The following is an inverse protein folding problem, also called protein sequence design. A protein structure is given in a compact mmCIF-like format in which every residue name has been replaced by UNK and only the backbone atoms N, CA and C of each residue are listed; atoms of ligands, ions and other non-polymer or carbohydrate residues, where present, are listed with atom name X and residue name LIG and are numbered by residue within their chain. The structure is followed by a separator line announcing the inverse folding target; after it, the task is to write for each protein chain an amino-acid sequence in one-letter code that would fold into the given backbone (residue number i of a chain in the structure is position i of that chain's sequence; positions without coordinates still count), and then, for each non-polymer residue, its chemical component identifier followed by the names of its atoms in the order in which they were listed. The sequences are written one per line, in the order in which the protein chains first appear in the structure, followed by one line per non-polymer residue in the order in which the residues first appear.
data_IF_515807232345
#
_entry.id   IF_515807232345
#
_cell.length_a   1.000
_cell.length_b   1.000
_cell.length_c   1.000
_cell.angle_alpha   90.00
_cell.angle_beta   90.00
_cell.angle_gamma   90.00
#
_symmetry.space_group_name_H-M   'P 1'
#
loop_
_entity.id
_entity.type
_entity.pdbx_description
1 polymer ?
#
# COMPACT_ATOMS: atom_id res chain seq x y z
N UNK A 1 9.01 23.30 9.50
CA UNK A 1 7.66 22.87 8.53
C UNK A 1 7.78 22.84 7.04
N UNK A 2 7.77 21.96 6.24
CA UNK A 2 7.92 21.93 4.88
C UNK A 2 6.48 21.06 4.38
N UNK A 3 5.49 22.17 3.88
CA UNK A 3 4.41 21.43 3.81
C UNK A 3 4.53 21.38 2.21
N UNK A 4 5.22 20.16 2.08
CA UNK A 4 4.90 19.39 0.76
C UNK A 4 3.76 19.63 -0.18
N UNK A 5 3.58 20.55 -1.05
CA UNK A 5 2.40 20.76 -2.02
C UNK A 5 2.69 19.79 -3.11
N UNK A 6 2.47 18.29 -2.69
CA UNK A 6 2.15 17.34 -3.30
C UNK A 6 0.74 17.41 -3.57
N UNK A 7 0.15 16.86 -4.85
CA UNK A 7 -1.21 17.08 -4.95
C UNK A 7 -1.48 15.82 -3.74
N UNK A 8 -3.07 16.25 -3.71
CA UNK A 8 -3.59 14.88 -2.41
C UNK A 8 -3.35 13.46 -3.31
N UNK A 9 -2.65 12.61 -2.35
CA UNK A 9 -3.34 11.30 -3.08
C UNK A 9 -3.97 10.87 -3.62
N UNK A 10 -4.33 10.21 -4.62
CA UNK A 10 -5.91 9.49 -5.13
C UNK A 10 -5.56 7.89 -4.96
N UNK A 11 -6.51 8.03 -4.19
CA UNK A 11 -6.66 6.35 -3.89
C UNK A 11 -7.82 5.53 -5.35
N UNK A 12 -8.20 6.22 -6.18
CA UNK A 12 -8.59 5.78 -7.11
C UNK A 12 -7.43 4.95 -8.19
N UNK A 13 -6.06 6.26 -8.10
CA UNK A 13 -4.84 5.89 -8.59
C UNK A 13 -4.08 4.44 -8.06
N UNK A 14 -4.32 4.37 -6.70
CA UNK A 14 -3.79 3.81 -5.72
C UNK A 14 -4.48 1.98 -6.09
N UNK A 15 -5.81 1.98 -6.10
CA UNK A 15 -6.80 0.69 -6.43
C UNK A 15 -5.99 0.23 -7.73
N UNK A 16 -5.61 1.14 -8.91
CA UNK A 16 -5.49 0.65 -10.01
C UNK A 16 -3.67 -0.27 -9.86
N UNK A 17 -2.79 0.88 -9.52
CA UNK A 17 -1.87 0.28 -9.15
C UNK A 17 -1.81 -1.25 -8.77
N UNK A 18 -2.67 -1.38 -7.49
CA UNK A 18 -2.93 -2.27 -6.37
C UNK A 18 -3.52 -3.82 -7.32
N UNK A 19 -4.34 -3.17 -8.11
CA UNK A 19 -4.77 -4.55 -9.13
C UNK A 19 -3.66 -4.74 -9.94
N UNK A 20 -2.97 -4.52 -10.58
CA UNK A 20 -1.87 -4.91 -11.46
C UNK A 20 -0.69 -5.21 -10.46
N UNK A 21 -0.55 -4.93 -9.72
CA UNK A 21 1.35 -5.00 -8.67
C UNK A 21 0.79 -5.70 -7.69
N UNK A 22 -0.44 -5.72 -6.46
CA UNK A 22 -0.59 -6.48 -5.35
C UNK A 22 -1.52 -7.59 -5.70
N UNK A 23 -2.36 -7.88 -5.97
CA UNK A 23 -3.71 -8.64 -6.52
C UNK A 23 -3.09 -9.80 -6.34
N UNK A 24 -1.68 -10.09 -7.15
CA UNK A 24 -1.68 -11.38 -7.02
C UNK A 24 -0.99 -12.31 -5.69
N UNK A 25 -0.66 -11.22 -4.68
CA UNK A 25 -0.29 -11.63 -3.40
C UNK A 25 -1.41 -11.48 -2.44
N UNK A 26 -1.70 -10.11 -2.11
CA UNK A 26 -2.62 -9.37 -1.05
C UNK A 26 -4.18 -9.60 -1.52
N UNK A 27 -4.79 -10.22 -0.97
CA UNK A 27 -6.40 -9.68 -0.89
C UNK A 27 -6.56 -8.20 -1.06
N UNK A 28 -7.23 -7.44 -2.06
CA UNK A 28 -7.15 -6.14 -2.46
C UNK A 28 -8.09 -5.39 -2.08
N UNK A 29 -9.22 -5.83 -2.10
CA UNK A 29 -10.67 -6.13 -1.85
C UNK A 29 -11.27 -5.46 -0.61
N UNK A 30 -12.48 -4.68 -0.44
CA UNK A 30 -13.04 -4.39 1.32
C UNK A 30 -13.07 -5.61 1.60
N UNK A 31 -13.33 -5.66 3.53
CA UNK A 31 -13.69 -6.69 3.51
C UNK A 31 -12.68 -8.05 3.43
N UNK A 32 -11.71 -8.15 2.68
CA UNK A 32 -10.62 -8.94 2.75
C UNK A 32 -10.39 -10.10 3.41
N UNK A 33 -10.47 -11.47 3.40
CA UNK A 33 -10.21 -11.86 4.98
C UNK A 33 -8.73 -11.89 5.61
N UNK A 34 -8.80 -11.91 7.27
CA UNK A 34 -7.68 -11.55 7.44
C UNK A 34 -6.42 -13.10 7.50
N UNK A 35 -6.02 -12.34 5.99
CA UNK A 35 -5.23 -13.67 5.48
C UNK A 35 -3.60 -13.45 6.74
N UNK A 36 -2.83 -14.71 6.71
CA UNK A 36 -1.40 -14.28 7.41
C UNK A 36 -0.44 -14.45 6.96
N UNK A 37 -0.23 -14.93 5.80
CA UNK A 37 0.92 -14.28 4.95
C UNK A 37 0.30 -14.72 3.22
N UNK A 38 0.33 -13.47 2.75
CA UNK A 38 0.06 -11.91 3.12
C UNK A 38 -1.03 -11.53 3.65
N UNK A 39 -1.22 -10.38 4.64
CA UNK A 39 -2.07 -10.08 5.40
C UNK A 39 -3.33 -9.20 3.76
N UNK A 40 -4.47 -9.22 3.73
CA UNK A 40 -5.29 -8.35 2.92
C UNK A 40 -4.76 -7.21 3.11
N UNK A 41 -5.03 -6.21 2.77
CA UNK A 41 -5.27 -4.73 2.58
C UNK A 41 -6.30 -3.92 3.94
N UNK A 42 -7.29 -4.49 3.89
CA UNK A 42 -8.67 -4.56 4.49
C UNK A 42 -7.57 -4.86 5.81
N UNK A 43 -7.25 -5.91 6.66
CA UNK A 43 -6.55 -5.75 8.03
C UNK A 43 -5.36 -5.28 7.98
N UNK A 44 -4.78 -4.57 6.78
CA UNK A 44 -3.18 -3.71 6.85
C UNK A 44 -3.91 -2.54 7.27
N UNK A 45 -4.98 -1.89 6.78
CA UNK A 45 -5.79 -0.66 6.91
C UNK A 45 -6.15 -0.37 8.61
N UNK A 46 -6.89 -1.80 9.01
CA UNK A 46 -7.36 -1.56 10.60
C UNK A 46 -6.26 -2.05 11.41
N UNK A 47 -4.88 -2.53 11.41
CA UNK A 47 -3.86 -2.84 12.09
C UNK A 47 -2.52 -2.12 12.04
N UNK A 48 -2.37 -1.40 11.19
CA UNK A 48 -1.00 -0.60 10.63
C UNK A 48 -1.25 0.76 10.01
N UNK A 49 -0.47 1.76 10.78
CA UNK A 49 -0.22 3.04 10.83
C UNK A 49 0.37 3.14 9.39
N UNK A 50 -0.26 4.78 9.17
CA UNK A 50 0.47 5.14 7.42
C UNK A 50 1.90 4.88 6.86
N UNK A 51 2.53 5.33 8.37
CA UNK A 51 4.01 5.48 8.02
C UNK A 51 4.61 3.85 8.18
N UNK A 52 4.00 3.28 8.75
CA UNK A 52 4.50 1.51 8.51
C UNK A 52 3.98 0.97 6.93
N UNK A 53 3.17 1.33 6.71
CA UNK A 53 2.56 1.30 5.23
C UNK A 53 3.17 1.44 4.24
N UNK A 54 3.40 2.93 4.48
CA UNK A 54 4.77 3.64 3.23
C UNK A 54 6.26 2.52 3.17
N UNK A 55 6.48 2.33 4.45
CA UNK A 55 7.95 2.03 5.17
C UNK A 55 7.93 0.41 4.30
N UNK A 56 6.33 -0.05 4.48
CA UNK A 56 7.11 -1.29 4.11
C UNK A 56 6.34 -1.63 2.78
N UNK A 57 5.84 -0.47 1.50
CA UNK A 57 6.16 -0.70 0.40
C UNK A 57 7.08 0.01 -0.30
N UNK A 58 8.15 0.65 -0.02
CA UNK A 58 8.99 1.28 -0.12
C UNK A 58 10.77 -0.01 0.26
N UNK A 59 10.45 0.04 1.30
CA UNK A 59 12.00 -0.51 1.83
C UNK A 59 11.17 -2.26 2.70
N UNK A 60 10.76 -3.43 1.80
CA UNK A 60 10.58 -4.16 2.28
C UNK A 60 11.62 -5.59 3.46
N UNK A 61 10.77 -6.31 4.31
CA UNK A 61 12.06 -6.82 4.66
C UNK A 61 13.07 -7.87 4.60
N UNK A 62 14.22 -7.75 4.82
CA UNK A 62 15.34 -8.58 3.85
C UNK A 62 14.58 -9.90 3.63
N UNK A 63 14.81 -10.66 2.47
CA UNK A 63 14.27 -11.93 2.43
C UNK A 63 12.76 -12.17 1.80
N UNK A 64 12.05 -11.08 2.02
CA UNK A 64 10.69 -10.46 1.34
C UNK A 64 10.55 -11.13 0.20
N UNK A 65 9.25 -12.01 0.01
CA UNK A 65 9.13 -12.11 -1.75
C UNK A 65 8.01 -10.76 -2.18
N UNK A 66 8.07 -9.88 -0.72
CA UNK A 66 7.23 -8.56 -1.78
C UNK A 66 8.63 -7.34 -2.48
N UNK A 67 8.26 -7.41 -3.52
CA UNK A 67 9.15 -6.53 -4.28
C UNK A 67 9.77 -5.08 -3.42
N UNK A 68 10.56 -4.34 -3.55
CA UNK A 68 10.96 -3.34 -3.20
C UNK A 68 10.54 -2.08 -4.03
N UNK A 69 9.18 -1.56 -3.92
CA UNK A 69 8.88 -0.92 -4.83
C UNK A 69 9.09 0.23 -4.75
N UNK A 70 10.10 0.84 -4.74
CA UNK A 70 10.77 2.28 -4.76
C UNK A 70 11.72 1.98 -5.97
N UNK A 71 11.97 1.10 -6.85
CA UNK A 71 12.44 0.38 -7.35
C UNK A 71 11.68 1.09 -8.68
N UNK A 72 10.33 0.73 -9.20
CA UNK A 72 9.66 0.68 -9.88
C UNK A 72 8.51 1.72 -9.88
N UNK A 73 7.88 2.70 -8.53
CA UNK A 73 7.78 3.52 -8.52
C UNK A 73 8.11 4.83 -7.84
N UNK A 74 7.32 6.12 -8.26
CA UNK A 74 7.62 7.08 -7.53
C UNK A 74 7.36 7.12 -6.35
N UNK A 75 7.30 8.29 -5.88
CA UNK A 75 6.52 8.65 -4.78
C UNK A 75 5.13 9.00 -4.38
N UNK A 76 4.29 10.01 -5.69
CA UNK A 76 3.15 10.05 -5.52
C UNK A 76 2.47 8.55 -5.64
N UNK A 77 2.78 7.50 -6.48
CA UNK A 77 2.26 6.53 -6.86
C UNK A 77 2.03 5.65 -5.63
N UNK A 78 3.04 5.84 -4.62
CA UNK A 78 2.72 5.10 -3.55
C UNK A 78 2.19 5.71 -2.31
N UNK A 79 2.11 6.83 -2.49
CA UNK A 79 1.48 7.44 -1.68
C UNK A 79 -0.20 6.97 -1.87
N UNK A 80 -0.50 7.38 -3.19
CA UNK A 80 -1.93 6.68 -3.60
C UNK A 80 -2.03 5.41 -3.11
N UNK A 81 -1.03 4.39 -3.61
CA UNK A 81 -1.20 3.20 -2.94
C UNK A 81 -1.33 2.97 -1.05
N UNK A 82 -0.79 3.76 -0.58
CA UNK A 82 -1.04 4.02 0.82
C UNK A 82 -2.71 4.72 0.58
N UNK A 83 -3.11 5.90 0.33
CA UNK A 83 -4.36 6.06 0.35
C UNK A 83 -5.32 5.21 0.17
N UNK A 84 -4.94 4.33 -0.56
CA UNK A 84 -5.98 3.28 -0.60
C UNK A 84 -5.91 2.06 -0.45
N UNK A 85 -4.84 1.79 0.78
CA UNK A 85 -5.01 0.63 1.89
C UNK A 85 -5.90 1.42 2.78
N UNK A 86 -5.59 2.91 3.00
CA UNK A 86 -5.93 3.18 4.36
C UNK A 86 -7.13 3.36 4.09
N UNK A 87 -8.13 3.37 2.73
CA UNK A 87 -9.33 3.81 2.47
C UNK A 87 -10.52 2.11 2.81
N UNK A 88 -9.94 1.64 3.52
CA UNK A 88 -10.48 0.55 3.54
C UNK A 88 -10.36 0.28 5.30
N UNK A 89 -10.25 0.91 5.95
CA UNK A 89 -10.51 0.50 7.59
C UNK A 89 -12.07 0.37 7.50
#
# INVERSE_FOLDING_TARGET
LFASTGWAADPQNGQALAVDNCARCHDIAPGGAAKLHPPSFAAIAGYRPEEQILARILFPALHSPMPAWSQWFNRDEVDDLVAYIQSLE
#
